data_IF_451058332113
#
_entry.id   IF_451058332113
#
_cell.length_a   1.000
_cell.length_b   1.000
_cell.length_c   1.000
_cell.angle_alpha   90.00
_cell.angle_beta   90.00
_cell.angle_gamma   90.00
#
_symmetry.space_group_name_H-M   'P 1'
#
loop_
_entity.id
_entity.type
_entity.pdbx_description
1 polymer ?
#
# COMPACT_ATOMS: atom_id res chain seq x y z
N UNK A 1 -24.18 35.88 7.45
CA UNK A 1 -23.89 34.70 7.53
C UNK A 1 -23.84 33.47 6.87
N UNK A 2 -22.35 33.89 6.19
CA UNK A 2 -22.20 33.24 5.08
C UNK A 2 -20.73 32.91 4.99
N UNK A 3 -20.11 32.25 5.75
CA UNK A 3 -18.62 31.75 5.72
C UNK A 3 -18.40 30.12 5.99
N UNK A 4 -19.93 29.52 6.60
CA UNK A 4 -19.58 27.72 7.24
C UNK A 4 -19.36 27.05 5.98
N UNK A 5 -19.90 27.53 4.87
CA UNK A 5 -20.08 26.20 3.65
C UNK A 5 -18.42 26.28 3.01
N UNK A 6 -17.65 27.02 2.91
CA UNK A 6 -16.45 27.18 2.01
C UNK A 6 -15.39 26.19 2.87
N UNK A 7 -15.30 25.90 4.30
CA UNK A 7 -14.77 25.74 5.27
C UNK A 7 -14.46 23.96 5.44
N UNK A 8 -16.10 23.48 5.10
CA UNK A 8 -16.42 21.85 5.05
C UNK A 8 -16.38 20.96 3.64
N UNK A 9 -15.77 22.00 3.00
CA UNK A 9 -15.89 21.92 1.41
C UNK A 9 -13.89 21.08 1.21
N UNK A 10 -13.18 22.25 1.63
CA UNK A 10 -11.98 22.49 2.33
C UNK A 10 -11.48 21.26 3.02
N UNK A 11 -12.29 21.00 4.13
CA UNK A 11 -11.73 19.65 5.13
C UNK A 11 -11.64 18.67 4.40
N UNK A 12 -12.82 18.37 3.85
CA UNK A 12 -13.67 17.04 3.32
C UNK A 12 -12.46 16.74 1.80
N UNK A 13 -12.26 17.78 1.13
CA UNK A 13 -10.98 17.63 0.38
C UNK A 13 -9.92 16.78 0.55
N UNK A 14 -9.56 18.04 1.61
CA UNK A 14 -7.95 17.67 2.46
C UNK A 14 -8.01 15.89 3.34
N UNK A 15 -9.08 15.75 3.80
CA UNK A 15 -9.68 14.15 4.31
C UNK A 15 -9.34 13.11 3.08
N UNK A 16 -9.79 13.24 1.96
CA UNK A 16 -9.97 12.52 0.60
C UNK A 16 -8.49 12.49 -0.01
N UNK A 17 -7.46 13.77 0.13
CA UNK A 17 -6.41 13.86 -0.39
C UNK A 17 -5.47 12.79 0.66
N UNK A 18 -5.39 13.12 1.69
CA UNK A 18 -4.68 12.35 2.84
C UNK A 18 -5.08 10.85 2.61
N UNK A 19 -6.38 10.40 2.42
CA UNK A 19 -6.53 9.48 2.45
C UNK A 19 -5.98 8.71 0.58
N UNK A 20 -6.01 9.57 -0.16
CA UNK A 20 -5.66 9.21 -1.04
C UNK A 20 -4.00 8.87 -1.38
N UNK A 21 -3.24 9.65 -0.75
CA UNK A 21 -1.84 9.89 -0.28
C UNK A 21 -1.44 8.46 0.35
N UNK A 22 -1.91 7.85 1.46
CA UNK A 22 -1.65 6.90 2.23
C UNK A 22 -2.16 5.49 1.14
N UNK A 23 -3.01 5.49 0.77
CA UNK A 23 -3.64 4.27 -0.14
C UNK A 23 -2.02 3.62 -1.41
N UNK A 24 -1.44 5.12 -1.67
CA UNK A 24 -0.54 5.20 -2.90
C UNK A 24 0.90 5.25 -2.60
N UNK A 25 1.10 5.16 -1.40
CA UNK A 25 2.24 4.61 -0.26
C UNK A 25 2.14 3.11 0.23
N UNK A 26 0.99 2.61 0.80
CA UNK A 26 1.04 1.17 0.37
C UNK A 26 0.83 0.11 -1.06
N UNK A 27 0.61 1.02 -2.08
CA UNK A 27 0.61 0.29 -3.40
C UNK A 27 2.00 0.04 -3.60
N UNK A 28 2.74 1.42 -3.54
CA UNK A 28 4.31 1.10 -3.23
C UNK A 28 5.14 0.43 -2.85
N UNK A 29 4.75 0.29 -1.43
CA UNK A 29 5.44 -0.51 -0.60
C UNK A 29 5.18 -1.66 -1.15
N UNK A 30 3.64 -2.45 -1.12
CA UNK A 30 3.67 -3.43 -1.89
C UNK A 30 3.96 -3.95 -3.28
N UNK A 31 4.24 -3.43 -4.18
CA UNK A 31 5.34 -3.45 -4.97
C UNK A 31 6.61 -3.90 -5.57
N UNK A 32 7.18 -2.74 -4.09
CA UNK A 32 8.67 -3.15 -3.79
C UNK A 32 8.77 -4.51 -3.28
N UNK A 33 7.76 -4.71 -2.22
CA UNK A 33 8.19 -5.72 -1.89
C UNK A 33 7.79 -7.46 -2.63
N UNK A 34 6.87 -7.38 -3.42
CA UNK A 34 6.47 -8.16 -4.89
C UNK A 34 7.65 -8.10 -5.40
N UNK A 35 8.79 -7.06 -6.29
CA UNK A 35 9.97 -6.90 -6.95
C UNK A 35 11.11 -7.90 -5.98
N UNK A 36 10.82 -8.00 -4.44
CA UNK A 36 11.96 -8.50 -4.28
C UNK A 36 11.29 -10.19 -4.05
N UNK A 37 10.34 -10.27 -4.18
CA UNK A 37 10.15 -11.72 -4.00
C UNK A 37 10.23 -12.58 -5.52
N UNK A 38 9.81 -11.72 -6.17
CA UNK A 38 10.04 -12.02 -7.56
C UNK A 38 11.75 -12.55 -7.79
N UNK A 39 12.65 -12.10 -7.06
CA UNK A 39 13.80 -12.62 -7.24
C UNK A 39 14.56 -13.40 -6.44
N UNK A 40 13.73 -13.52 -5.17
CA UNK A 40 13.70 -14.60 -4.12
C UNK A 40 13.56 -16.17 -4.82
N UNK A 41 12.56 -16.15 -5.69
CA UNK A 41 11.21 -17.06 -5.93
C UNK A 41 12.75 -17.63 -7.30
N UNK A 42 13.31 -17.15 -8.06
CA UNK A 42 14.36 -17.56 -8.60
C UNK A 42 15.63 -18.28 -7.33
N UNK A 43 15.72 -17.68 -6.52
CA UNK A 43 16.85 -18.02 -6.06
C UNK A 43 16.53 -19.58 -5.24
N UNK A 44 15.37 -19.40 -4.98
CA UNK A 44 15.18 -20.65 -4.33
C UNK A 44 14.32 -22.27 -4.74
N UNK A 45 14.54 -22.03 -6.25
CA UNK A 45 14.23 -22.58 -6.99
C UNK A 45 14.60 -24.26 -7.42
N UNK A 46 15.47 -24.29 -6.52
CA UNK A 46 16.20 -25.45 -5.85
C UNK A 46 15.80 -25.84 -4.60
N UNK A 47 15.04 -25.62 -4.61
CA UNK A 47 14.84 -26.14 -2.84
C UNK A 47 12.62 -25.76 -3.13
N UNK A 48 12.10 -27.35 -2.92
CA UNK A 48 10.92 -26.94 -3.60
C UNK A 48 9.91 -26.32 -1.94
N UNK A 49 10.72 -26.65 -0.90
CA UNK A 49 9.68 -26.44 0.45
C UNK A 49 10.09 -24.57 0.29
N UNK A 50 10.84 -24.06 0.19
CA UNK A 50 11.78 -22.58 0.18
C UNK A 50 10.63 -21.93 -0.95
N UNK A 51 11.08 -22.29 -2.13
CA UNK A 51 9.90 -21.79 -3.43
C UNK A 51 8.70 -21.95 -2.98
N UNK A 52 7.49 -23.16 -2.49
CA UNK A 52 6.20 -23.14 -2.11
C UNK A 52 6.10 -22.08 -1.14
N UNK A 53 6.70 -21.38 -0.19
CA UNK A 53 6.66 -20.33 0.73
C UNK A 53 6.83 -19.17 0.11
N UNK A 54 8.32 -19.12 -0.59
CA UNK A 54 7.88 -17.25 -1.00
C UNK A 54 7.42 -17.27 -1.91
N UNK A 55 6.50 -18.26 -2.69
CA UNK A 55 5.66 -18.09 -3.70
C UNK A 55 3.94 -17.67 -3.04
N UNK A 56 4.21 -18.53 -1.85
CA UNK A 56 2.41 -17.83 -1.02
C UNK A 56 2.71 -16.52 -0.85
N UNK A 57 3.90 -16.05 -0.15
CA UNK A 57 4.35 -14.58 0.15
C UNK A 57 4.11 -13.44 -1.38
N UNK A 58 4.52 -14.11 -2.16
CA UNK A 58 4.71 -13.35 -3.09
C UNK A 58 3.03 -13.36 -3.76
N UNK A 59 2.42 -14.13 -4.38
CA UNK A 59 1.21 -14.23 -4.20
C UNK A 59 0.04 -13.19 -3.39
N UNK A 60 -0.02 -13.42 -1.99
CA UNK A 60 -0.31 -12.74 -0.91
C UNK A 60 -0.15 -10.90 -1.38
N UNK A 61 1.11 -10.47 -1.60
CA UNK A 61 1.96 -9.50 -1.59
C UNK A 61 0.83 -8.61 -3.34
N UNK A 62 0.83 -9.36 -4.19
CA UNK A 62 0.36 -9.03 -5.22
C UNK A 62 -1.21 -8.54 -5.36
N UNK A 63 -1.56 -9.61 -4.20
CA UNK A 63 -3.23 -9.52 -4.09
C UNK A 63 -3.66 -8.47 -3.36
N UNK A 64 -2.55 -7.98 -2.80
CA UNK A 64 -3.10 -7.05 -1.94
C UNK A 64 -2.47 -5.45 -2.50
N UNK A 65 -1.52 -5.61 -3.82
CA UNK A 65 -1.21 -4.80 -4.32
C UNK A 65 -2.46 -4.32 -5.47
N UNK A 66 -3.23 -5.10 -5.76
CA UNK A 66 -4.19 -5.74 -7.12
C UNK A 66 -5.47 -4.85 -6.49
N UNK A 67 -5.40 -5.28 -5.37
CA UNK A 67 -7.01 -4.70 -4.38
C UNK A 67 -6.93 -3.08 -4.08
N UNK A 68 -5.45 -2.68 -3.87
CA UNK A 68 -5.22 -1.49 -3.31
C UNK A 68 -5.11 -0.54 -4.78
N UNK A 69 -4.83 -0.89 -5.87
CA UNK A 69 -4.74 -0.45 -7.68
C UNK A 69 -6.45 0.16 -7.26
N UNK A 70 -6.90 -1.25 -7.38
CA UNK A 70 -8.63 -1.23 -7.49
C UNK A 70 -9.16 -0.23 -6.79
N UNK A 71 -9.04 -0.13 -5.68
CA UNK A 71 -9.56 1.15 -4.38
C UNK A 71 -8.99 2.94 -4.80
N UNK A 72 -7.82 2.76 -5.35
CA UNK A 72 -7.38 3.99 -5.89
C UNK A 72 -8.50 4.44 -7.22
N UNK A 73 -8.58 3.32 -8.31
CA UNK A 73 -9.42 3.32 -9.01
C UNK A 73 -10.65 4.25 -8.87
N UNK A 74 -11.33 3.35 -7.86
CA UNK A 74 -12.65 3.65 -7.68
C UNK A 74 -12.64 4.72 -7.06
N UNK A 75 -12.07 5.19 -6.11
CA UNK A 75 -11.76 6.49 -5.16
C UNK A 75 -11.78 7.70 -6.00
N UNK A 76 -10.80 7.37 -7.00
CA UNK A 76 -10.86 8.45 -8.08
C UNK A 76 -11.89 8.50 -8.87
N UNK A 77 -13.07 7.90 -9.41
CA UNK A 77 -14.05 7.26 -10.49
C UNK A 77 -15.42 8.28 -9.70
N UNK A 78 -15.60 8.68 -8.73
CA UNK A 78 -16.52 8.88 -8.26
C UNK A 78 -17.44 10.44 -8.86
N UNK A 79 -17.93 10.27 -9.76
CA UNK A 79 -18.75 11.61 -9.75
C UNK A 79 -18.88 13.13 -9.23
N UNK A 80 -18.18 13.91 -9.51
CA UNK A 80 -18.15 15.06 -8.77
C UNK A 80 -16.68 15.72 -8.25
N UNK A 81 -15.99 15.06 -8.06
CA UNK A 81 -14.33 15.43 -7.03
C UNK A 81 -13.50 15.48 -8.13
N UNK A 82 -12.43 16.76 -7.89
CA UNK A 82 -11.19 17.17 -9.14
C UNK A 82 -9.95 16.34 -8.41
N UNK A 83 -10.15 15.47 -7.44
CA UNK A 83 -9.02 14.61 -7.50
C UNK A 83 -8.71 13.23 -8.47
N UNK A 84 -9.61 13.51 -9.50
CA UNK A 84 -9.24 12.83 -11.17
C UNK A 84 -7.39 13.27 -10.97
N UNK A 85 -6.93 13.60 -10.54
CA UNK A 85 -4.91 13.78 -10.90
C UNK A 85 -4.65 13.39 -9.64
N UNK A 86 -4.89 13.14 -8.60
CA UNK A 86 -4.24 12.60 -7.35
C UNK A 86 -3.42 10.86 -7.41
N UNK A 87 -4.83 10.46 -8.18
CA UNK A 87 -4.31 8.82 -8.15
C UNK A 87 -3.00 8.29 -8.89
N UNK A 88 -2.83 9.01 -10.05
CA UNK A 88 -1.83 8.76 -10.83
C UNK A 88 -0.44 9.65 -10.84
N UNK A 89 -0.44 10.43 -10.01
CA UNK A 89 0.37 11.36 -9.94
C UNK A 89 1.14 10.81 -8.65
N UNK A 90 0.57 9.58 -7.47
CA UNK A 90 1.05 8.89 -6.25
C UNK A 90 1.94 8.00 -6.54
N UNK A 91 1.77 7.36 -7.40
CA UNK A 91 3.09 6.25 -7.94
C UNK A 91 4.21 7.03 -8.26
N UNK A 92 4.52 8.54 -8.56
CA UNK A 92 5.56 8.99 -8.23
C UNK A 92 5.80 10.09 -6.65
N UNK A 93 4.99 9.69 -5.49
CA UNK A 93 5.35 10.64 -4.16
C UNK A 93 5.87 9.33 -3.34
N UNK A 94 6.66 8.50 -3.51
CA UNK A 94 6.66 7.28 -2.89
C UNK A 94 8.32 8.24 -2.06
N UNK A 95 8.10 9.41 -1.46
CA UNK A 95 9.20 9.60 -0.82
C UNK A 95 9.80 9.16 0.68
N UNK A 96 10.53 7.84 -0.01
CA UNK A 96 11.20 7.03 1.14
C UNK A 96 11.16 5.59 0.98
N UNK A 97 10.61 5.20 0.01
CA UNK A 97 10.81 3.18 0.13
C UNK A 97 12.15 3.25 -0.27
N UNK A 98 12.84 2.48 0.44
CA UNK A 98 14.24 2.30 0.52
C UNK A 98 14.62 1.80 -0.15
N UNK A 99 15.89 2.14 -0.77
CA UNK A 99 17.00 1.51 -1.54
C UNK A 99 17.21 0.37 -0.85
N UNK A 100 16.27 -0.62 -0.58
CA UNK A 100 16.69 -1.94 -0.27
C UNK A 100 17.19 -3.25 -0.89
N UNK A 101 17.11 -2.65 -1.97
CA UNK A 101 18.04 -4.44 -2.88
C UNK A 101 19.42 -4.14 -2.61
N UNK A 102 19.76 -4.83 -2.21
CA UNK A 102 21.44 -5.66 -2.84
C UNK A 102 21.32 -7.35 -2.63
N UNK A 103 21.56 -7.56 -3.51
CA UNK A 103 21.91 -8.96 -3.99
C UNK A 103 23.15 -9.77 -2.98
N UNK A 104 22.49 -10.14 -1.70
CA UNK A 104 23.17 -10.98 -0.88
C UNK A 104 22.22 -12.28 -0.21
N UNK A 105 22.89 -13.02 -0.17
CA UNK A 105 22.24 -14.70 -0.32
C UNK A 105 21.00 -14.98 0.58
N UNK A 106 20.40 -16.14 0.40
CA UNK A 106 19.04 -16.30 1.08
C UNK A 106 18.89 -16.18 2.74
N UNK A 107 20.11 -16.06 3.16
CA UNK A 107 19.64 -15.65 4.85
C UNK A 107 19.61 -13.97 5.32
N UNK A 108 20.34 -13.61 4.55
CA UNK A 108 19.99 -11.91 4.56
C UNK A 108 18.33 -11.56 3.66
N UNK A 109 18.16 -12.08 2.85
CA UNK A 109 16.67 -12.16 2.44
C UNK A 109 15.59 -12.12 3.08
N UNK A 110 16.08 -13.29 4.43
CA UNK A 110 14.47 -13.00 5.36
C UNK A 110 14.70 -12.78 6.07
N UNK A 111 16.06 -11.54 6.51
CA UNK A 111 15.74 -10.35 7.61
C UNK A 111 15.51 -9.14 6.88
N UNK A 112 15.69 -9.54 5.73
CA UNK A 112 15.03 -7.60 4.86
C UNK A 112 13.77 -7.95 4.21
N UNK A 113 13.14 -9.02 4.05
CA UNK A 113 11.30 -9.83 4.23
C UNK A 113 10.90 -9.24 5.53
N UNK A 114 11.47 -9.71 6.51
CA UNK A 114 10.88 -9.69 8.28
C UNK A 114 11.01 -8.19 8.24
N UNK A 115 11.73 -6.95 7.61
CA UNK A 115 11.60 -5.98 7.96
C UNK A 115 10.46 -4.81 7.41
N UNK A 116 10.74 -5.75 5.95
CA UNK A 116 9.83 -5.41 4.84
C UNK A 116 8.04 -5.37 5.17
N UNK A 117 7.82 -6.47 5.44
CA UNK A 117 6.36 -7.22 6.31
C UNK A 117 6.26 -6.20 7.40
N UNK A 118 6.91 -6.47 8.16
CA UNK A 118 6.87 -5.42 9.66
C UNK A 118 6.30 -3.88 9.55
N UNK A 119 7.34 -3.23 8.33
CA UNK A 119 6.64 -1.98 7.87
C UNK A 119 5.93 -2.07 7.43
N UNK A 120 5.47 -3.16 6.20
CA UNK A 120 3.38 -3.18 6.01
C UNK A 120 3.10 -3.26 6.95
N UNK A 121 2.92 -4.20 7.72
CA UNK A 121 1.62 -4.11 9.22
C UNK A 121 1.61 -3.02 9.89
N UNK A 122 2.51 -2.20 9.89
CA UNK A 122 2.73 -0.83 11.30
C UNK A 122 1.52 0.12 9.93
N UNK A 123 2.20 -0.06 8.43
CA UNK A 123 1.45 1.07 7.41
C UNK A 123 0.42 -0.11 7.50
N UNK A 124 -0.17 -0.60 7.18
CA UNK A 124 -1.71 -0.80 7.39
C UNK A 124 -2.52 -0.27 8.55
N UNK A 125 -1.60 -1.02 9.90
CA UNK A 125 -2.26 0.00 10.99
C UNK A 125 -2.64 1.54 11.09
N UNK A 126 -1.47 2.21 10.53
CA UNK A 126 -1.43 3.06 10.08
C UNK A 126 -2.93 3.63 9.04
N UNK A 127 -2.81 3.05 8.03
CA UNK A 127 -4.01 3.37 7.20
C UNK A 127 -5.40 3.20 7.76
N UNK A 128 -5.49 1.82 8.20
CA UNK A 128 -6.60 1.53 9.21
C UNK A 128 -7.14 2.86 10.06
N UNK A 129 -6.03 3.30 10.96
CA UNK A 129 -6.33 4.14 11.58
C UNK A 129 -6.85 5.09 11.27
N UNK A 130 -6.48 5.73 10.20
CA UNK A 130 -6.73 6.62 9.13
C UNK A 130 -7.83 6.90 8.35
N UNK A 131 -7.88 5.70 7.92
CA UNK A 131 -9.29 5.38 7.20
C UNK A 131 -10.64 5.87 8.26
N UNK A 132 -10.47 5.11 10.06
CA UNK A 132 -11.67 5.47 10.62
C UNK A 132 -11.70 6.57 11.29
N UNK A 133 -10.38 7.32 11.44
CA UNK A 133 -10.03 8.69 11.69
C UNK A 133 -11.02 10.15 11.28
N UNK A 134 -10.50 9.53 9.60
CA UNK A 134 -11.14 10.35 8.74
C UNK A 134 -12.78 10.24 8.13
N UNK A 135 -13.16 9.29 8.73
CA UNK A 135 -14.60 8.97 8.49
C UNK A 135 -14.84 7.90 6.94
N UNK A 136 -13.56 7.37 6.54
CA UNK A 136 -13.62 6.29 5.16
C UNK A 136 -13.13 5.09 5.87
N UNK A 137 -15.04 4.23 5.96
CA UNK A 137 -15.26 2.66 6.81
C UNK A 137 -14.42 1.71 5.46
N UNK A 138 -14.39 1.98 4.15
CA UNK A 138 -14.38 1.31 2.80
C UNK A 138 -12.49 1.06 2.80
N UNK A 139 -11.80 1.86 3.66
CA UNK A 139 -10.33 2.18 3.32
C UNK A 139 -9.70 1.71 4.67
N UNK A 140 -10.82 1.95 5.81
CA UNK A 140 -10.17 1.03 7.38
C UNK A 140 -10.65 -0.67 6.90
N UNK A 141 -11.33 -1.26 6.57
CA UNK A 141 -12.22 -2.16 6.45
C UNK A 141 -11.18 -2.79 5.49
N UNK A 142 -10.41 -2.47 4.61
CA UNK A 142 -9.44 -2.57 3.57
C UNK A 142 -8.35 -3.01 4.01
N UNK A 143 -7.64 -2.00 4.87
CA UNK A 143 -6.77 -1.98 5.77
C UNK A 143 -6.54 -3.36 6.66
N UNK A 144 -7.52 -3.34 7.41
CA UNK A 144 -7.85 -4.24 8.47
C UNK A 144 -7.86 -5.70 7.81
N UNK A 145 -8.38 -6.08 6.63
CA UNK A 145 -8.20 -7.56 5.99
C UNK A 145 -6.24 -7.85 5.49
N UNK A 146 -6.16 -6.94 5.28
CA UNK A 146 -4.20 -7.20 4.77
C UNK A 146 -3.57 -7.27 6.18
N UNK A 147 -4.24 -7.32 7.13
CA UNK A 147 -3.38 -7.48 8.34
C UNK A 147 -3.99 -8.92 9.40
N UNK A 148 -4.74 -9.62 8.49
CA UNK A 148 -5.47 -10.82 9.23
C UNK A 148 -5.32 -11.96 8.16
#
# INVERSE_FOLDING_TARGET
>A
MATTSNSSSDVQQKHEQTIADYVGDMVALEAHIEEALDRQVKEVQDDPEALKAVQGFHDTVKRHRDTLIALQEETGSTVGNPVKKAGAALLGKAAGVIDMIRTEGISKSLRDDYAAFSLAAISYSMLHATGLGLGNPLVASLAERHLT
#
